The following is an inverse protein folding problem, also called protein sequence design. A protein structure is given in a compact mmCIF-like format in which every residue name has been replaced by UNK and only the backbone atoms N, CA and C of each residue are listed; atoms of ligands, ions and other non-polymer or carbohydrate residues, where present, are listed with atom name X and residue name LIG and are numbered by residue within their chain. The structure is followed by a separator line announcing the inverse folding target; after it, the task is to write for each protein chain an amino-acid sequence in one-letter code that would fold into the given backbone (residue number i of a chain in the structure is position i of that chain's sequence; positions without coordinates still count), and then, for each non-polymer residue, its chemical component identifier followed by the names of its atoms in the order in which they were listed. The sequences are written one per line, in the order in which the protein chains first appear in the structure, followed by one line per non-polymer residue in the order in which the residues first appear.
data_IF_370898893658
#
_entry.id   IF_370898893658
#
_cell.length_a   1.000
_cell.length_b   1.000
_cell.length_c   1.000
_cell.angle_alpha   90.00
_cell.angle_beta   90.00
_cell.angle_gamma   90.00
#
_symmetry.space_group_name_H-M   'P 1'
#
loop_
_entity.id
_entity.type
_entity.pdbx_description
1 polymer ?
#
# COMPACT_ATOMS: atom_id res chain seq x y z
N UNK A 1 22.72 -12.73 -21.61
CA UNK A 1 21.09 -12.41 -22.30
C UNK A 1 20.48 -12.03 -20.83
N UNK A 2 20.37 -10.69 -20.67
CA UNK A 2 19.70 -10.55 -19.92
C UNK A 2 18.40 -10.86 -19.52
N UNK A 3 17.88 -11.23 -17.97
CA UNK A 3 17.02 -11.95 -16.99
C UNK A 3 16.25 -10.46 -17.36
N UNK A 4 15.15 -10.82 -17.75
CA UNK A 4 14.13 -10.19 -17.47
C UNK A 4 13.40 -10.13 -15.96
N UNK A 5 13.57 -9.63 -15.08
CA UNK A 5 12.69 -9.87 -13.74
C UNK A 5 12.24 -8.47 -13.62
N UNK A 6 11.23 -9.21 -12.92
CA UNK A 6 9.95 -7.82 -12.67
C UNK A 6 10.54 -6.50 -12.19
N UNK A 7 10.76 -5.79 -12.56
CA UNK A 7 11.13 -4.43 -11.73
C UNK A 7 10.34 -3.97 -10.35
N UNK A 8 9.06 -4.58 -10.57
CA UNK A 8 8.23 -4.40 -9.20
C UNK A 8 8.76 -4.95 -8.31
N UNK A 9 9.26 -5.83 -8.09
CA UNK A 9 9.70 -6.87 -6.82
C UNK A 9 11.13 -5.93 -5.86
N UNK A 10 10.68 -6.19 -4.94
CA UNK A 10 11.75 -5.90 -3.65
C UNK A 10 12.56 -6.90 -3.28
N UNK A 11 13.92 -6.73 -2.85
CA UNK A 11 14.55 -7.93 -2.56
C UNK A 11 14.93 -7.41 -1.10
N UNK A 12 15.25 -8.07 -0.34
CA UNK A 12 15.95 -7.76 0.96
C UNK A 12 17.29 -6.70 0.64
N UNK A 13 17.42 -5.90 1.91
CA UNK A 13 18.47 -5.40 1.74
C UNK A 13 18.98 -4.30 0.46
N UNK A 14 17.69 -4.53 -0.73
CA UNK A 14 18.16 -3.52 -1.97
C UNK A 14 17.32 -2.51 -1.68
N UNK A 15 17.66 -1.48 -2.15
CA UNK A 15 16.56 -0.44 -2.06
C UNK A 15 15.73 -0.52 -3.27
N UNK A 16 14.77 0.07 -3.62
CA UNK A 16 13.18 -0.46 -4.34
C UNK A 16 12.98 1.37 -4.55
N UNK A 17 13.40 1.87 -5.68
CA UNK A 17 12.82 2.89 -5.85
C UNK A 17 10.93 3.16 -6.05
N UNK A 18 9.95 3.98 -5.54
CA UNK A 18 8.97 3.90 -5.49
C UNK A 18 8.41 4.93 -6.81
N UNK A 19 9.24 5.58 -7.12
CA UNK A 19 8.33 6.47 -8.02
C UNK A 19 7.40 5.94 -9.13
N UNK A 20 6.88 6.61 -10.31
CA UNK A 20 6.04 5.59 -10.91
C UNK A 20 6.87 5.60 -12.57
N UNK A 21 7.24 4.41 -12.62
CA UNK A 21 8.05 4.33 -13.87
C UNK A 21 7.60 5.05 -15.09
N UNK A 22 8.30 5.54 -15.92
CA UNK A 22 8.12 6.06 -16.90
C UNK A 22 7.78 7.39 -16.78
N UNK A 23 6.36 7.80 -17.81
CA UNK A 23 6.54 9.04 -17.56
C UNK A 23 4.85 9.56 -16.50
N UNK A 24 3.82 8.35 -16.59
CA UNK A 24 2.93 8.71 -16.64
C UNK A 24 2.21 7.62 -15.55
N UNK A 25 1.93 8.27 -14.72
CA UNK A 25 1.23 7.31 -13.58
C UNK A 25 -0.04 6.48 -14.05
N UNK A 26 -0.86 7.50 -14.96
CA UNK A 26 -1.84 6.67 -15.84
C UNK A 26 -1.31 5.29 -16.48
N UNK A 27 -0.11 5.22 -16.89
CA UNK A 27 0.23 3.88 -17.43
C UNK A 27 0.68 2.88 -16.41
N UNK A 28 1.29 3.24 -15.00
CA UNK A 28 1.45 2.45 -14.00
C UNK A 28 0.42 0.95 -13.33
N UNK A 29 1.02 0.36 -13.11
CA UNK A 29 0.14 -0.54 -12.68
C UNK A 29 -0.02 -0.95 -11.09
N UNK A 30 -0.94 -1.60 -10.16
CA UNK A 30 -0.59 -2.04 -9.09
C UNK A 30 -0.11 -2.89 -9.09
N UNK A 31 1.06 -3.49 -7.94
CA UNK A 31 1.77 -4.71 -8.04
C UNK A 31 2.48 -4.78 -6.59
N UNK A 32 2.19 -6.34 -6.38
CA UNK A 32 3.25 -6.45 -4.91
C UNK A 32 4.60 -6.20 -4.80
N UNK A 33 4.83 -5.31 -4.37
CA UNK A 33 6.38 -5.21 -4.00
C UNK A 33 7.07 -6.29 -3.19
N UNK A 34 6.50 -6.84 -1.98
CA UNK A 34 7.07 -8.06 -1.27
C UNK A 34 6.11 -8.60 -0.64
N UNK A 35 6.15 -9.91 -0.57
CA UNK A 35 4.85 -10.84 0.25
C UNK A 35 5.44 -11.64 1.05
N UNK A 36 5.64 -11.54 2.34
CA UNK A 36 6.13 -12.10 3.38
C UNK A 36 5.29 -12.87 4.69
N UNK A 37 5.56 -13.37 5.52
CA UNK A 37 4.83 -14.55 6.26
C UNK A 37 4.15 -13.29 7.11
N UNK A 38 4.93 -12.57 7.91
CA UNK A 38 4.17 -11.44 8.55
C UNK A 38 3.85 -10.25 7.65
N UNK A 39 4.47 -9.97 6.48
CA UNK A 39 4.06 -8.23 6.31
C UNK A 39 3.82 -8.09 4.73
N UNK A 40 3.10 -7.65 3.99
CA UNK A 40 3.36 -7.58 2.54
C UNK A 40 2.89 -5.75 2.42
N UNK A 41 3.70 -5.58 1.44
CA UNK A 41 3.85 -3.76 0.87
C UNK A 41 3.27 -3.81 -0.82
N UNK A 42 2.57 -3.32 -0.71
CA UNK A 42 1.65 -2.93 -2.42
C UNK A 42 2.17 -1.63 -2.74
N UNK A 43 2.65 -1.19 -3.80
CA UNK A 43 2.19 -0.14 -4.13
C UNK A 43 1.15 0.13 -5.67
N UNK A 44 -0.03 1.03 -4.98
CA UNK A 44 -1.12 0.58 -5.85
C UNK A 44 -1.42 2.11 -6.09
N UNK A 45 -1.70 1.75 -7.79
CA UNK A 45 -2.10 3.35 -8.42
C UNK A 45 -4.00 3.05 -8.85
N UNK A 46 -4.40 4.43 -8.24
CA UNK A 46 -5.86 4.43 -8.38
C UNK A 46 -5.58 5.30 -8.57
N UNK A 47 -6.96 5.28 -10.22
CA UNK A 47 -7.18 6.75 -10.82
C UNK A 47 -8.02 7.31 -10.47
N UNK A 48 -7.79 8.36 -11.27
CA UNK A 48 -9.04 9.25 -10.59
C UNK A 48 -10.47 8.59 -10.94
N UNK A 49 -11.53 8.67 -9.66
CA UNK A 49 -12.91 8.54 -9.97
C UNK A 49 -12.63 6.92 -10.00
N UNK A 50 -11.47 6.09 -10.00
CA UNK A 50 -12.06 4.77 -9.18
C UNK A 50 -12.06 4.04 -7.75
N UNK A 51 -13.02 3.99 -7.14
CA UNK A 51 -13.21 3.49 -5.99
C UNK A 51 -13.28 2.02 -5.75
N UNK A 52 -12.40 1.82 -4.80
CA UNK A 52 -12.62 0.65 -3.94
C UNK A 52 -13.23 0.46 -2.40
N UNK A 53 -14.23 -0.38 -3.00
CA UNK A 53 -15.38 -0.60 -2.41
C UNK A 53 -15.22 -0.82 -0.59
N UNK A 54 -15.73 -0.75 0.34
CA UNK A 54 -15.33 -1.04 1.69
C UNK A 54 -15.26 -2.10 1.76
N UNK A 55 -13.63 -2.57 2.40
CA UNK A 55 -13.75 -3.64 2.97
C UNK A 55 -12.42 -3.91 3.95
N UNK A 56 -11.95 -4.75 4.89
CA UNK A 56 -11.46 -4.94 5.92
C UNK A 56 -10.14 -5.72 5.43
N UNK A 57 -8.93 -5.41 6.22
CA UNK A 57 -7.52 -6.06 6.21
C UNK A 57 -7.70 -6.83 7.64
N UNK A 58 -7.29 -8.27 7.41
CA UNK A 58 -6.95 -8.96 8.91
C UNK A 58 -6.18 -8.25 9.69
N UNK A 59 -4.98 -7.79 9.17
CA UNK A 59 -3.71 -7.44 10.29
C UNK A 59 -4.27 -5.50 9.57
N UNK A 60 -2.99 -5.08 11.02
CA UNK A 60 -3.05 -3.16 10.46
C UNK A 60 -2.42 -3.19 9.19
N UNK A 61 -2.88 -2.01 8.61
CA UNK A 61 -2.24 -1.41 7.38
C UNK A 61 -1.72 -0.24 7.68
N UNK A 62 -1.03 0.45 7.07
CA UNK A 62 -0.59 1.42 7.01
C UNK A 62 -0.49 1.82 5.55
N UNK A 63 -0.60 3.15 5.07
CA UNK A 63 -1.55 3.68 3.37
C UNK A 63 -0.36 4.87 3.65
N UNK A 64 0.43 5.25 2.54
CA UNK A 64 1.08 6.45 2.42
C UNK A 64 1.15 6.90 1.18
N UNK A 65 0.15 8.26 0.88
CA UNK A 65 0.07 8.59 -0.59
C UNK A 65 1.46 9.30 -0.87
N UNK A 66 2.05 8.19 -2.24
CA UNK A 66 2.98 8.67 -2.54
C UNK A 66 2.87 10.03 -3.75
N UNK A 67 1.99 9.61 -4.50
CA UNK A 67 1.66 10.96 -5.26
C UNK A 67 0.06 10.95 -5.67
N UNK A 68 -0.46 12.35 -6.08
CA UNK A 68 -1.69 12.28 -6.14
C UNK A 68 -2.47 12.53 -5.03
N UNK A 69 -3.87 12.44 -5.00
CA UNK A 69 -5.00 12.37 -4.34
C UNK A 69 -6.33 11.23 -3.91
N UNK A 70 -6.53 11.28 -2.68
CA UNK A 70 -7.46 9.93 -2.71
C UNK A 70 -8.28 10.24 -1.33
N UNK A 71 -9.56 10.49 -0.96
CA UNK A 71 -10.43 10.12 -0.48
C UNK A 71 -11.25 9.12 0.33
N UNK A 72 -10.14 8.83 1.69
CA UNK A 72 -10.09 7.85 2.77
C UNK A 72 -10.91 7.82 3.59
N UNK A 73 -11.45 6.39 3.61
CA UNK A 73 -12.67 6.44 4.45
C UNK A 73 -12.72 5.34 5.60
N UNK A 74 -12.22 5.77 6.58
CA UNK A 74 -12.52 4.76 7.85
C UNK A 74 -13.14 5.31 9.27
N UNK A 75 -13.56 4.73 9.79
CA UNK A 75 -13.15 4.73 11.54
C UNK A 75 -14.55 6.50 11.12
N UNK A 76 -15.33 6.21 10.18
CA UNK A 76 -16.61 7.02 10.23
C UNK A 76 -16.57 8.35 9.30
N UNK A 77 -15.29 8.69 9.28
CA UNK A 77 -14.63 9.55 8.58
C UNK A 77 -13.89 9.60 7.40
N UNK A 78 -14.02 10.57 6.38
CA UNK A 78 -13.20 10.72 4.48
C UNK A 78 -12.48 11.35 5.09
N UNK A 79 -11.13 10.98 4.89
CA UNK A 79 -10.01 12.06 4.83
C UNK A 79 -8.97 12.10 3.35
N UNK A 80 -8.90 13.31 3.20
CA UNK A 80 -8.11 14.03 2.43
C UNK A 80 -6.58 13.54 2.09
N UNK A 81 -6.38 12.59 1.61
CA UNK A 81 -4.65 12.06 1.72
C UNK A 81 -4.06 12.54 0.20
N UNK A 82 -3.16 13.16 0.57
CA UNK A 82 -2.54 13.87 -0.50
C UNK A 82 -0.94 13.98 -1.06
N UNK A 83 -0.44 13.61 -1.59
CA UNK A 83 1.08 13.43 -1.28
C UNK A 83 1.60 13.33 -0.35
N UNK A 84 2.46 12.52 0.13
CA UNK A 84 3.08 13.33 1.62
C UNK A 84 2.58 12.33 3.00
N UNK A 85 0.95 12.34 2.40
CA UNK A 85 0.30 11.84 4.01
C UNK A 85 -0.07 10.71 3.99
N UNK A 86 -0.15 10.19 5.61
CA UNK A 86 0.30 8.85 5.44
C UNK A 86 -0.71 8.80 7.42
N UNK A 87 -1.18 7.27 6.98
CA UNK A 87 -2.64 7.14 8.21
C UNK A 87 -2.52 5.37 8.42
N UNK A 88 -2.55 5.14 9.30
CA UNK A 88 -2.47 3.18 9.61
C UNK A 88 -4.02 3.32 10.10
N UNK A 89 -4.20 2.24 10.36
CA UNK A 89 -5.35 1.91 10.88
C UNK A 89 -5.06 0.29 11.52
N UNK A 90 -5.56 -0.37 12.44
CA UNK A 90 -5.46 -1.06 13.62
C UNK A 90 -6.13 -2.47 12.66
N UNK A 91 -6.28 -3.80 12.91
CA UNK A 91 -6.26 -5.20 12.07
C UNK A 91 -8.17 -4.66 11.83
N UNK A 92 -8.94 -5.30 10.76
CA UNK A 92 -10.38 -5.54 10.74
C UNK A 92 -11.07 -4.08 10.75
N UNK A 93 -10.31 -2.84 10.69
CA UNK A 93 -11.32 -1.50 10.41
C UNK A 93 -11.71 -1.77 8.92
N UNK A 94 -12.86 -1.26 8.87
CA UNK A 94 -13.53 -1.43 7.35
C UNK A 94 -12.95 0.02 6.96
N UNK A 95 -12.17 -0.19 5.53
CA UNK A 95 -12.42 0.86 5.11
C UNK A 95 -12.49 0.93 3.42
N UNK A 96 -12.52 1.75 3.01
CA UNK A 96 -12.89 2.35 1.55
C UNK A 96 -12.05 3.63 0.71
N UNK A 97 -12.21 3.53 -0.57
CA UNK A 97 -11.07 4.72 -0.58
C UNK A 97 -11.44 5.32 -2.39
N UNK A 98 -11.67 6.21 -2.85
CA UNK A 98 -11.59 6.66 -4.16
C UNK A 98 -10.49 8.00 -4.64
N UNK A 99 -10.58 7.53 -5.76
CA UNK A 99 -9.55 8.53 -6.26
C UNK A 99 -9.95 9.85 -6.89
N UNK A 100 -9.30 10.69 -6.43
CA UNK A 100 -9.49 12.08 -6.76
C UNK A 100 -8.82 12.39 -7.89
N UNK A 101 -7.61 11.93 -7.73
CA UNK A 101 -6.76 12.55 -9.07
C UNK A 101 -6.02 10.86 -9.23
N UNK A 102 -5.50 11.06 -10.33
CA UNK A 102 -4.41 9.49 -10.34
C UNK A 102 -3.57 9.74 -9.46
N UNK A 103 -3.58 8.43 -8.53
CA UNK A 103 -2.71 8.27 -7.57
C UNK A 103 -1.77 7.15 -7.03
N UNK A 104 -0.63 7.10 -6.31
CA UNK A 104 -0.04 6.19 -6.18
C UNK A 104 0.07 6.08 -5.10
N UNK A 105 -0.08 4.88 -4.12
CA UNK A 105 0.12 4.53 -2.82
C UNK A 105 1.12 3.51 -2.26
N UNK A 106 1.68 3.73 -1.33
CA UNK A 106 2.15 2.28 -0.73
C UNK A 106 1.55 1.69 0.86
N UNK A 107 0.74 0.63 0.19
CA UNK A 107 0.28 0.30 0.96
C UNK A 107 0.96 -0.99 1.68
N UNK A 108 0.99 -1.38 3.39
CA UNK A 108 1.57 -1.88 3.59
C UNK A 108 0.78 -2.63 4.47
N UNK A 109 0.50 -3.89 4.79
CA UNK A 109 -0.34 -4.50 5.45
C UNK A 109 0.63 -5.84 6.57
N UNK A 110 0.46 -5.53 7.48
CA UNK A 110 0.90 -6.42 8.69
C UNK A 110 0.16 -7.53 9.20
N UNK A 111 0.60 -8.81 8.91
CA UNK A 111 -0.66 -10.15 9.51
C UNK A 111 -0.15 -10.11 10.93
N UNK A 112 -1.62 -10.32 11.62
CA UNK A 112 -1.17 -10.84 13.09
C UNK A 112 -0.28 -12.34 13.18
N UNK A 113 0.53 -12.35 14.31
CA UNK A 113 1.21 -13.09 14.12
C UNK A 113 1.07 -14.73 14.24
N UNK A 114 0.97 -15.16 13.10
CA UNK A 114 0.15 -16.56 13.17
C UNK A 114 1.07 -17.50 13.60
N UNK A 115 2.39 -17.66 13.57
CA UNK A 115 3.45 -18.50 14.04
C UNK A 115 4.03 -18.40 14.90
N UNK A 116 4.08 -17.22 15.53
CA UNK A 116 5.00 -16.77 16.32
C UNK A 116 4.42 -17.42 17.91
N UNK A 117 4.86 -18.21 18.55
CA UNK A 117 4.63 -18.74 19.81
C UNK A 117 5.53 -17.85 20.80
N UNK A 118 6.56 -17.28 20.64
CA UNK A 118 7.27 -16.78 21.58
C UNK A 118 7.19 -14.94 21.89
N UNK A 119 7.06 -14.54 22.91
CA UNK A 119 7.01 -12.78 22.73
C UNK A 119 8.01 -12.59 22.03
N UNK A 120 7.62 -10.90 21.37
CA UNK A 120 8.57 -10.36 20.08
C UNK A 120 9.80 -9.77 21.58
N UNK A 121 11.01 -9.84 20.78
CA UNK A 121 12.00 -9.00 20.75
C UNK A 121 12.22 -7.22 20.91
N UNK A 122 12.87 -7.20 22.01
CA UNK A 122 12.79 -5.56 21.76
C UNK A 122 14.29 -4.97 21.04
N UNK A 123 13.72 -4.11 20.45
CA UNK A 123 15.01 -3.65 19.33
C UNK A 123 15.79 -3.23 19.84
#
# INVERSE_FOLDING_TARGET
MSITRPPQHAYPGTPFDLRPEGASLSEAKTFPLVKEETFEAIRMVIRKGQEMPEHQAEGAITIYCLDGRIAFTARGQTHDLKAGHWLFLLGNEPHSLLGIEDSSVLLTILFPDRARSAKPKEL
#
